data_IF_545788995690
#
_entry.id   IF_545788995690
#
_cell.length_a   1.000
_cell.length_b   1.000
_cell.length_c   1.000
_cell.angle_alpha   90.00
_cell.angle_beta   90.00
_cell.angle_gamma   90.00
#
_symmetry.space_group_name_H-M   'P 1'
#
loop_
_entity.id
_entity.type
_entity.pdbx_description
1 polymer ?
#
# COMPACT_ATOMS: atom_id res chain seq x y z
N UNK A 1 4.00 0.88 5.00
CA UNK A 1 2.78 0.70 5.30
C UNK A 1 2.30 1.61 5.62
N UNK A 2 1.11 2.81 5.74
CA UNK A 2 0.96 4.26 6.50
C UNK A 2 0.52 3.27 7.80
N UNK A 3 0.24 3.46 9.01
CA UNK A 3 -0.75 3.78 9.85
C UNK A 3 -1.45 5.21 9.74
N UNK A 4 -2.39 5.14 9.11
CA UNK A 4 -3.58 6.79 8.88
C UNK A 4 -3.97 7.20 10.71
N UNK A 5 -3.90 6.43 11.38
CA UNK A 5 -4.32 6.76 12.63
C UNK A 5 -3.73 7.69 13.31
N UNK A 6 -2.32 7.98 12.88
CA UNK A 6 -1.21 8.69 13.25
C UNK A 6 -0.74 8.20 15.27
N UNK A 7 -2.30 7.54 15.38
CA UNK A 7 -1.38 6.91 17.05
C UNK A 7 -0.92 5.41 16.51
N UNK A 8 0.48 5.95 16.93
CA UNK A 8 1.65 4.82 16.68
C UNK A 8 0.92 3.61 17.42
N UNK A 9 -0.22 3.00 17.41
CA UNK A 9 -1.06 2.12 18.53
C UNK A 9 -0.47 0.52 18.47
N UNK A 10 0.73 0.87 19.54
CA UNK A 10 1.69 -0.17 20.44
C UNK A 10 3.35 -0.19 20.32
N UNK A 11 3.70 -0.07 21.34
CA UNK A 11 5.57 -0.17 21.85
C UNK A 11 5.29 -1.71 21.46
N UNK A 12 6.12 -2.33 21.09
CA UNK A 12 6.87 -1.51 19.82
C UNK A 12 7.10 -2.02 18.39
N UNK A 13 6.33 -1.35 17.47
CA UNK A 13 6.49 -1.68 16.32
C UNK A 13 7.05 -1.17 15.65
N UNK A 14 8.43 -2.02 15.04
CA UNK A 14 9.54 -1.91 14.86
C UNK A 14 11.38 -1.69 15.55
N UNK A 15 11.21 -2.65 16.81
CA UNK A 15 11.93 -2.59 17.91
C UNK A 15 13.26 -3.59 17.18
N UNK A 16 13.30 -5.08 16.79
CA UNK A 16 13.48 -5.53 16.51
C UNK A 16 14.63 -5.10 15.11
N UNK A 17 14.54 -4.27 14.15
CA UNK A 17 14.73 -4.00 12.89
C UNK A 17 15.24 -2.73 12.57
N UNK A 18 14.48 -1.78 13.13
CA UNK A 18 14.57 -0.60 13.27
C UNK A 18 14.75 0.33 14.34
N UNK A 19 14.58 -0.23 15.49
CA UNK A 19 14.76 -0.08 16.62
C UNK A 19 14.54 1.87 16.79
N UNK A 20 13.47 1.83 16.43
CA UNK A 20 12.41 3.19 16.67
C UNK A 20 11.03 2.53 16.33
N UNK A 21 9.37 3.26 16.82
CA UNK A 21 8.27 2.75 15.81
C UNK A 21 8.33 3.59 14.38
N UNK A 22 7.50 2.38 14.09
CA UNK A 22 7.53 2.90 12.49
C UNK A 22 6.47 2.47 11.74
N UNK A 23 5.12 2.49 12.79
CA UNK A 23 3.68 2.68 12.38
C UNK A 23 3.43 1.16 11.75
N UNK A 24 4.37 -0.25 11.63
CA UNK A 24 4.10 -1.07 11.18
C UNK A 24 3.73 -2.14 11.71
N UNK A 25 2.58 -2.90 11.56
CA UNK A 25 1.87 -4.06 12.36
C UNK A 25 3.03 -5.00 12.18
N UNK A 26 4.21 -4.73 12.53
CA UNK A 26 5.27 -5.98 13.20
C UNK A 26 6.16 -5.49 13.43
N UNK A 27 7.40 -6.29 14.65
CA UNK A 27 8.48 -6.07 15.24
C UNK A 27 9.51 -5.56 14.66
N UNK A 28 9.75 -5.92 12.59
CA UNK A 28 10.65 -5.82 12.13
C UNK A 28 10.45 -5.68 11.05
N UNK A 29 10.54 -6.26 9.87
CA UNK A 29 10.75 -6.14 8.31
C UNK A 29 9.44 -6.96 8.01
N UNK A 30 8.41 -5.90 7.02
CA UNK A 30 7.59 -6.68 6.14
C UNK A 30 8.54 -7.57 4.79
N UNK A 31 7.18 -8.24 4.46
CA UNK A 31 7.47 -9.26 3.17
C UNK A 31 8.30 -8.63 1.81
N UNK A 32 7.81 -6.76 1.38
CA UNK A 32 8.36 -6.30 0.96
C UNK A 32 9.67 -5.53 1.42
N UNK A 33 10.06 -5.57 2.36
CA UNK A 33 11.55 -4.62 2.73
C UNK A 33 12.57 -6.27 2.23
N UNK A 34 12.16 -7.61 2.50
CA UNK A 34 12.99 -8.54 1.61
C UNK A 34 12.94 -8.23 -0.04
N UNK A 35 12.09 -8.08 -0.37
CA UNK A 35 12.25 -7.79 -1.67
C UNK A 35 13.06 -6.90 -1.89
N UNK A 36 12.81 -5.33 -1.70
CA UNK A 36 14.02 -4.35 -1.59
C UNK A 36 15.15 -4.70 -1.30
N UNK A 37 15.44 -5.50 0.15
CA UNK A 37 16.43 -6.15 -0.10
C UNK A 37 17.24 -6.89 -1.19
N UNK A 38 16.85 -7.74 -1.49
CA UNK A 38 17.13 -9.14 -2.57
C UNK A 38 17.37 -7.86 -4.12
N UNK A 39 16.41 -7.27 -4.29
CA UNK A 39 17.03 -5.91 -5.42
C UNK A 39 18.11 -5.16 -5.19
N UNK A 40 18.33 -5.08 -3.79
CA UNK A 40 19.35 -3.61 -3.29
C UNK A 40 19.13 -2.64 -3.42
N UNK A 41 17.85 -2.16 -3.29
CA UNK A 41 17.29 -1.12 -3.06
C UNK A 41 16.88 -0.63 -1.58
N UNK A 42 16.55 0.47 -1.46
CA UNK A 42 16.33 1.28 -0.14
C UNK A 42 15.22 0.95 0.49
N UNK A 43 14.68 1.00 1.73
CA UNK A 43 13.07 0.49 1.69
C UNK A 43 12.08 1.70 1.04
N UNK A 44 11.13 1.31 0.49
CA UNK A 44 10.07 1.85 0.60
C UNK A 44 9.19 3.06 0.90
N UNK A 45 9.45 4.24 1.06
CA UNK A 45 8.59 5.55 1.72
C UNK A 45 7.32 4.93 0.84
N UNK A 46 6.57 5.47 2.16
CA UNK A 46 4.65 5.42 2.50
C UNK A 46 4.70 7.14 1.43
N UNK A 47 3.40 6.31 0.72
CA UNK A 47 3.06 7.95 -0.47
C UNK A 47 2.27 9.05 0.55
N UNK A 48 1.54 8.56 1.58
CA UNK A 48 1.24 9.59 2.65
C UNK A 48 2.29 10.07 3.93
N UNK A 49 3.82 10.02 3.57
CA UNK A 49 4.72 10.25 4.28
C UNK A 49 4.87 12.03 3.94
N UNK A 50 4.64 12.52 4.44
CA UNK A 50 5.03 14.18 4.00
C UNK A 50 6.29 14.73 4.40
N UNK A 51 7.34 14.28 5.10
CA UNK A 51 8.40 14.58 5.09
C UNK A 51 9.33 13.68 5.29
N UNK A 52 10.16 13.84 4.55
CA UNK A 52 11.61 12.63 4.66
C UNK A 52 11.43 11.63 3.33
N UNK A 53 10.35 11.60 2.50
CA UNK A 53 10.39 10.53 1.79
C UNK A 53 10.91 10.06 0.37
N UNK A 54 11.26 9.40 0.55
CA UNK A 54 12.53 9.10 -0.77
C UNK A 54 11.68 8.18 -1.81
N UNK A 55 11.41 8.90 -2.93
CA UNK A 55 10.22 7.79 -3.74
C UNK A 55 11.53 7.50 -4.97
N UNK A 56 12.80 7.49 -5.08
CA UNK A 56 13.65 7.39 -5.80
C UNK A 56 13.39 6.07 -6.50
N UNK A 57 13.47 4.86 -5.91
CA UNK A 57 13.12 3.30 -6.19
C UNK A 57 12.05 3.09 -5.96
N UNK A 58 11.10 3.43 -5.92
CA UNK A 58 9.85 3.04 -5.77
C UNK A 58 9.25 3.66 -4.62
N UNK A 59 7.66 3.61 -4.50
CA UNK A 59 6.54 4.17 -3.45
C UNK A 59 5.94 3.20 -2.57
N UNK A 60 5.10 3.14 -1.73
CA UNK A 60 4.18 2.36 -0.88
C UNK A 60 2.74 2.81 -0.85
N UNK A 61 2.10 2.42 -1.48
CA UNK A 61 0.70 3.03 -0.90
C UNK A 61 -0.24 2.19 -0.04
N UNK A 62 0.12 0.87 0.57
CA UNK A 62 -0.76 0.42 1.41
C UNK A 62 -1.20 0.70 2.94
N UNK A 63 -1.95 0.94 3.35
CA UNK A 63 -2.59 1.67 4.67
C UNK A 63 -2.73 0.26 5.24
N UNK A 64 -2.87 0.46 7.10
CA UNK A 64 -3.11 -0.52 7.76
C UNK A 64 -4.95 -0.58 7.85
N UNK A 65 -5.15 -2.22 8.14
CA UNK A 65 -6.75 -2.08 7.75
C UNK A 65 -7.43 -2.30 6.59
N UNK A 66 -6.16 -1.38 5.42
CA UNK A 66 -7.09 -1.45 3.64
C UNK A 66 -8.26 -2.38 3.84
N UNK A 67 -9.48 -2.31 3.24
CA UNK A 67 -10.15 -3.19 2.16
C UNK A 67 -10.28 -3.07 1.18
N UNK A 68 -10.96 -4.35 0.53
CA UNK A 68 -10.99 -3.99 -1.14
C UNK A 68 -12.29 -2.71 -0.91
N UNK A 69 -13.06 -2.81 -0.39
CA UNK A 69 -14.24 -2.25 -0.22
C UNK A 69 -13.86 -0.58 0.90
N UNK A 70 -15.04 0.02 0.76
CA UNK A 70 -14.65 1.49 1.51
C UNK A 70 -15.53 1.13 3.10
N UNK A 71 -14.94 1.38 3.95
CA UNK A 71 -15.44 1.22 5.23
C UNK A 71 -15.36 2.17 5.90
N UNK A 72 -16.52 2.82 6.89
CA UNK A 72 -17.03 3.91 7.07
C UNK A 72 -15.23 4.57 8.01
N UNK A 73 -14.75 3.28 8.82
CA UNK A 73 -13.74 3.78 9.24
C UNK A 73 -12.07 3.83 8.98
N UNK A 74 -12.20 3.03 7.71
CA UNK A 74 -11.03 3.19 6.60
C UNK A 74 -11.74 3.86 5.00
N UNK A 75 -11.10 4.98 4.89
CA UNK A 75 -11.49 5.28 3.92
C UNK A 75 -10.48 5.20 2.11
N UNK A 76 -8.76 4.20 3.00
CA UNK A 76 -8.19 3.34 1.78
C UNK A 76 -8.17 2.75 1.41
N UNK A 77 -9.20 2.03 0.61
CA UNK A 77 -9.78 1.21 -0.44
C UNK A 77 -8.52 0.47 -1.48
N UNK A 78 -8.86 -0.51 -1.65
CA UNK A 78 -8.44 -0.59 -3.12
C UNK A 78 -8.18 0.26 -3.90
N UNK A 79 -9.31 1.20 -4.39
CA UNK A 79 -9.82 1.81 -5.37
C UNK A 79 -8.74 2.95 -5.25
N UNK A 80 -8.96 3.33 -4.20
CA UNK A 80 -8.24 4.59 -3.11
C UNK A 80 -6.96 4.98 -3.28
N UNK A 81 -6.25 3.28 -3.53
CA UNK A 81 -4.87 3.57 -3.52
C UNK A 81 -4.54 3.45 -4.91
N UNK A 82 -5.26 2.52 -5.68
CA UNK A 82 -5.06 2.25 -7.17
C UNK A 82 -5.10 4.13 -7.69
N UNK A 83 -5.97 4.33 -7.23
CA UNK A 83 -5.88 6.73 -7.54
C UNK A 83 -4.54 7.17 -6.73
N UNK A 84 -4.52 7.12 -6.22
CA UNK A 84 -3.33 7.74 -5.67
C UNK A 84 -1.94 7.29 -6.35
N UNK A 85 -1.77 5.83 -6.73
CA UNK A 85 -0.71 5.55 -7.53
C UNK A 85 -0.99 6.00 -9.07
N UNK A 86 -1.92 6.46 -9.67
CA UNK A 86 -2.33 6.95 -10.69
C UNK A 86 -1.82 8.57 -10.20
N UNK A 87 -2.40 9.22 -9.17
CA UNK A 87 -2.26 10.50 -9.16
C UNK A 87 -0.23 10.59 -9.14
N UNK A 88 0.76 9.54 -8.72
CA UNK A 88 1.50 10.13 -8.26
C UNK A 88 2.75 9.68 -9.69
N UNK A 89 2.31 8.94 -10.47
CA UNK A 89 2.51 8.60 -11.86
C UNK A 89 2.37 10.19 -12.42
N UNK A 90 0.77 10.68 -12.41
CA UNK A 90 0.98 11.78 -13.13
C UNK A 90 1.48 13.06 -13.06
N UNK A 91 1.96 13.23 -11.41
CA UNK A 91 2.59 14.24 -10.81
C UNK A 91 3.80 14.01 -10.99
N UNK A 92 4.51 13.16 -11.28
CA UNK A 92 5.88 12.39 -11.23
C UNK A 92 6.22 12.79 -13.01
N UNK A 93 5.17 12.20 -13.71
CA UNK A 93 5.39 13.23 -15.08
C UNK A 93 5.59 14.58 -15.51
N UNK A 94 4.70 15.26 -14.75
CA UNK A 94 5.09 16.36 -14.92
C UNK A 94 5.93 17.59 -13.73
N UNK A 95 6.16 16.77 -13.14
CA UNK A 95 7.44 17.50 -12.19
C UNK A 95 9.12 17.25 -12.54
N UNK A 96 9.08 15.62 -13.23
CA UNK A 96 10.35 15.43 -13.49
C UNK A 96 10.99 16.31 -14.39
N UNK A 97 10.50 16.68 -15.18
CA UNK A 97 11.35 17.73 -16.33
C UNK A 97 12.16 18.97 -15.65
N UNK A 98 11.22 19.69 -14.68
CA UNK A 98 11.67 20.36 -13.50
C UNK A 98 12.88 20.16 -12.54
N UNK A 99 13.06 18.55 -12.37
CA UNK A 99 13.61 18.46 -11.72
C UNK A 99 13.71 18.57 -10.16
N UNK A 100 12.19 18.14 -10.54
CA UNK A 100 11.41 18.20 -8.99
C UNK A 100 10.54 16.68 -8.76
N UNK A 101 10.01 16.31 -7.52
CA UNK A 101 9.36 15.26 -6.98
C UNK A 101 10.02 14.00 -7.65
N UNK A 102 9.71 12.99 -7.44
CA UNK A 102 10.08 11.68 -8.36
C UNK A 102 10.57 11.99 -9.32
N UNK A 103 11.73 11.18 -9.03
CA UNK A 103 12.40 11.20 -10.46
C UNK A 103 12.38 9.59 -11.49
N UNK A 104 11.39 8.84 -11.38
CA UNK A 104 11.09 7.65 -12.07
C UNK A 104 10.43 8.01 -13.31
N UNK A 105 10.96 6.95 -14.29
CA UNK A 105 10.75 7.52 -15.56
C UNK A 105 9.42 6.52 -15.98
N UNK A 106 9.00 6.96 -17.67
CA UNK A 106 7.80 5.60 -17.55
C UNK A 106 8.42 4.12 -18.21
N UNK A 107 9.49 4.66 -18.12
CA UNK A 107 10.39 2.70 -18.80
C UNK A 107 10.25 2.48 -16.87
N UNK A 108 10.76 2.45 -16.05
CA UNK A 108 10.73 1.94 -14.50
C UNK A 108 9.42 1.88 -14.08
N UNK A 109 8.05 3.00 -14.14
CA UNK A 109 6.64 2.53 -14.12
C UNK A 109 6.36 1.37 -14.70
N UNK A 110 7.07 1.17 -16.34
CA UNK A 110 6.33 -0.30 -17.32
C UNK A 110 7.07 -1.37 -16.37
N UNK A 111 8.01 -1.37 -16.04
CA UNK A 111 9.13 -2.96 -15.66
C UNK A 111 9.33 -2.80 -14.46
N UNK A 112 8.17 -1.53 -13.36
CA UNK A 112 8.61 -2.11 -11.71
C UNK A 112 7.58 -3.28 -11.33
N UNK A 113 7.97 -3.78 -10.43
CA UNK A 113 7.71 -4.83 -9.41
C UNK A 113 6.25 -4.68 -8.65
N UNK A 114 5.57 -4.95 -9.01
CA UNK A 114 3.99 -4.73 -8.29
C UNK A 114 3.56 -5.75 -7.63
N UNK A 115 3.26 -4.96 -6.39
CA UNK A 115 2.67 -6.06 -5.42
C UNK A 115 1.50 -5.64 -4.39
N UNK A 116 0.56 -6.42 -4.47
CA UNK A 116 -0.72 -6.29 -4.23
C UNK A 116 -1.18 -7.01 -2.87
N UNK A 117 -1.31 -7.03 -1.69
CA UNK A 117 -1.53 -7.53 -0.33
C UNK A 117 -3.13 -6.66 0.34
N UNK A 118 -4.05 -7.71 -0.06
CA UNK A 118 -5.46 -6.77 0.09
C UNK A 118 -6.38 -8.13 0.33
N UNK A 119 -7.57 -7.96 0.65
CA UNK A 119 -8.78 -8.38 1.05
C UNK A 119 -8.49 -9.02 2.34
N UNK A 120 -7.78 -9.49 3.09
CA UNK A 120 -8.29 -10.35 4.43
C UNK A 120 -9.12 -9.27 5.60
N UNK A 121 -8.58 -8.19 5.53
CA UNK A 121 -9.24 -7.08 5.88
C UNK A 121 -10.94 -6.96 5.69
N UNK A 122 -11.24 -6.88 4.67
CA UNK A 122 -12.75 -7.31 4.49
C UNK A 122 -13.64 -9.03 4.91
N UNK A 123 -12.67 -9.80 5.13
CA UNK A 123 -12.96 -10.63 5.78
C UNK A 123 -13.02 -10.84 7.31
N UNK A 124 -11.87 -10.07 7.85
CA UNK A 124 -11.95 -9.95 9.07
C UNK A 124 -12.87 -8.57 9.77
N UNK A 125 -13.41 -7.78 9.24
CA UNK A 125 -14.70 -6.71 9.00
C UNK A 125 -15.48 -7.78 9.06
N UNK A 126 -16.32 -8.82 8.07
CA UNK A 126 -17.02 -9.68 7.71
C UNK A 126 -17.28 -10.39 9.18
N UNK A 127 -16.13 -10.86 9.60
CA UNK A 127 -15.74 -11.93 11.10
C UNK A 127 -15.99 -10.86 12.27
N UNK A 128 -16.13 -9.54 12.57
CA UNK A 128 -16.07 -9.10 13.49
C UNK A 128 -17.79 -8.25 13.55
N UNK A 129 -18.20 -8.10 12.40
CA UNK A 129 -19.65 -7.84 12.22
C UNK A 129 -20.53 -9.36 12.86
N UNK A 130 -19.73 -10.44 12.92
CA UNK A 130 -20.51 -11.98 12.86
C UNK A 130 -21.80 -12.10 12.07
N UNK A 131 -21.09 -11.93 10.35
CA UNK A 131 -21.18 -12.46 9.51
C UNK A 131 -21.75 -13.89 9.49
N UNK A 132 -22.45 -14.25 8.66
CA UNK A 132 -22.64 -15.95 8.60
C UNK A 132 -21.73 -16.32 7.68
N UNK A 133 -20.98 -17.44 7.74
CA UNK A 133 -20.34 -17.87 6.93
C UNK A 133 -20.61 -17.80 5.30
N UNK A 134 -22.12 -17.97 4.61
CA UNK A 134 -22.42 -18.15 3.58
C UNK A 134 -21.89 -16.28 3.11
N UNK A 135 -21.93 -15.70 4.00
CA UNK A 135 -21.85 -13.62 3.96
C UNK A 135 -20.32 -13.34 3.46
N UNK A 136 -19.79 -14.55 4.66
CA UNK A 136 -18.31 -14.43 4.11
C UNK A 136 -17.94 -15.03 2.70
N UNK A 137 -18.66 -15.88 2.49
CA UNK A 137 -18.07 -16.72 1.30
C UNK A 137 -18.24 -15.74 0.16
N UNK A 138 -19.44 -15.16 -0.07
CA UNK A 138 -20.46 -14.17 -0.94
C UNK A 138 -19.30 -13.36 -1.04
N UNK A 139 -18.44 -13.23 0.02
CA UNK A 139 -17.21 -11.83 -0.18
C UNK A 139 -16.26 -12.02 -1.33
N UNK A 140 -16.09 -13.21 -1.22
CA UNK A 140 -14.79 -14.02 -1.96
C UNK A 140 -14.69 -13.15 -3.43
N UNK A 141 -15.47 -13.29 -4.18
CA UNK A 141 -15.91 -13.17 -5.63
C UNK A 141 -15.80 -11.88 -5.59
N UNK A 142 -16.48 -10.85 -4.90
CA UNK A 142 -16.10 -9.08 -5.16
C UNK A 142 -14.85 -8.84 -4.91
N UNK A 143 -14.29 -9.27 -3.38
CA UNK A 143 -12.63 -9.16 -3.34
C UNK A 143 -11.95 -9.41 -4.39
N UNK A 144 -12.18 -10.74 -5.14
CA UNK A 144 -11.64 -11.10 -6.49
C UNK A 144 -11.41 -9.69 -8.10
N UNK A 145 -13.28 -10.26 -7.72
CA UNK A 145 -13.20 -9.01 -8.92
C UNK A 145 -12.61 -7.46 -8.56
N UNK A 146 -12.52 -7.13 -7.49
CA UNK A 146 -11.50 -5.78 -7.48
C UNK A 146 -10.04 -5.53 -7.36
N UNK A 147 -9.80 -6.71 -7.19
CA UNK A 147 -8.26 -6.83 -7.55
C UNK A 147 -8.05 -7.24 -8.18
N UNK A 148 -8.50 -7.66 -9.33
CA UNK A 148 -8.53 -7.99 -10.75
C UNK A 148 -8.59 -6.61 -11.60
N UNK A 149 -9.73 -5.94 -11.09
CA UNK A 149 -9.59 -4.50 -11.73
C UNK A 149 -8.82 -3.39 -11.35
N UNK A 150 -8.05 -3.34 -10.22
CA UNK A 150 -7.14 -2.82 -9.62
C UNK A 150 -5.69 -3.40 -10.55
N UNK A 151 -5.70 -4.10 -10.69
CA UNK A 151 -4.51 -5.00 -11.10
C UNK A 151 -4.70 -4.53 -12.72
N UNK A 152 -5.48 -4.55 -13.51
CA UNK A 152 -5.81 -4.17 -15.09
C UNK A 152 -5.50 -2.64 -15.37
N UNK A 153 -5.91 -1.92 -14.05
CA UNK A 153 -5.81 -0.30 -14.03
C UNK A 153 -4.26 -0.18 -13.88
N UNK A 154 -3.37 -0.95 -13.23
CA UNK A 154 -1.76 -0.53 -13.07
C UNK A 154 -1.39 -0.68 -14.18
N UNK A 155 -2.07 -1.64 -15.14
CA UNK A 155 -1.19 -2.17 -16.34
C UNK A 155 -1.94 -1.43 -17.52
N UNK A 156 -2.26 -0.52 -17.54
CA UNK A 156 -3.00 -0.05 -18.41
C UNK A 156 -2.14 1.89 -18.82
N UNK A 157 -1.14 1.51 -18.31
CA UNK A 157 0.03 2.70 -18.28
C UNK A 157 1.04 2.31 -18.91
#
# INVERSE_FOLDING_TARGET
MTDFSGLGKGPPAGQQFFHKTTGRFCNGRLYIDFICQSLKINLLSAYLESSGADFTHGVNFAVAGASTEVYLYNPFSLSTQAGQFGHFQNRTKELRPQGKGSMISEKEFRNAVYSIDIGQNDINFALIANSSDEQILNKIPVILERIENATKALRSH
#
